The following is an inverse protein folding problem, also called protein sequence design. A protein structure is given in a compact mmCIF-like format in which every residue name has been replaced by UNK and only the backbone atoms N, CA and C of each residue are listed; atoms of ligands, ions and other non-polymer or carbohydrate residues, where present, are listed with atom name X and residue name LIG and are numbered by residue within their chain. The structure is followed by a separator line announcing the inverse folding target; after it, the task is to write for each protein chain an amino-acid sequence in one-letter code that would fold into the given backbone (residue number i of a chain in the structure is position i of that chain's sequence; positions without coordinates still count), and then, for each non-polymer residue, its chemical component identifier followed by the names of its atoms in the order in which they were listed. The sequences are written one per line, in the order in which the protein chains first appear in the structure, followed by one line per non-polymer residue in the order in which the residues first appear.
data_IF_578178021460
#
_entry.id   IF_578178021460
#
_cell.length_a   1.000
_cell.length_b   1.000
_cell.length_c   1.000
_cell.angle_alpha   90.00
_cell.angle_beta   90.00
_cell.angle_gamma   90.00
#
_symmetry.space_group_name_H-M   'P 1'
#
loop_
_entity.id
_entity.type
_entity.pdbx_description
1 polymer ?
#
# COMPACT_ATOMS: atom_id res chain seq x y z
N UNK A 1 -17.37 40.87 -10.44
CA UNK A 1 -17.21 39.42 -10.64
C UNK A 1 -16.37 39.63 -9.28
N UNK A 2 -16.68 37.80 -9.10
CA UNK A 2 -16.19 37.82 -6.80
C UNK A 2 -14.45 37.18 -7.61
N UNK A 3 -13.79 37.45 -6.46
CA UNK A 3 -12.56 36.95 -6.53
C UNK A 3 -12.55 35.46 -6.32
N UNK A 4 -11.10 34.51 -6.63
CA UNK A 4 -10.46 33.39 -6.64
C UNK A 4 -10.16 33.25 -5.29
N UNK A 5 -10.83 32.75 -4.39
CA UNK A 5 -10.59 32.21 -2.88
C UNK A 5 -9.95 30.64 -3.23
N UNK A 6 -8.59 30.78 -3.85
CA UNK A 6 -8.27 29.44 -3.49
C UNK A 6 -8.08 28.53 -2.05
N UNK A 7 -9.21 27.53 -2.61
CA UNK A 7 -9.18 26.62 -1.45
C UNK A 7 -8.48 25.98 -1.56
N UNK A 8 -7.42 25.69 -0.66
CA UNK A 8 -5.81 24.82 -1.08
C UNK A 8 -6.39 23.20 -0.52
N UNK A 9 -6.90 22.62 -1.33
CA UNK A 9 -6.96 21.16 -0.82
C UNK A 9 -6.79 20.75 0.63
N UNK A 10 -7.80 20.70 1.34
CA UNK A 10 -8.10 19.77 2.72
C UNK A 10 -8.37 18.27 2.04
N UNK A 11 -9.00 18.09 0.82
CA UNK A 11 -9.55 16.45 1.01
C UNK A 11 -8.10 15.94 0.19
N UNK A 12 -6.82 16.02 0.00
CA UNK A 12 -5.47 15.79 0.01
C UNK A 12 -4.98 14.85 1.41
N UNK A 13 -5.52 15.77 2.35
CA UNK A 13 -4.64 15.39 3.28
C UNK A 13 -5.41 14.17 4.11
N UNK A 14 -6.76 13.98 3.64
CA UNK A 14 -7.86 12.93 4.14
C UNK A 14 -7.22 11.64 3.54
N UNK A 15 -6.84 11.88 2.36
CA UNK A 15 -6.63 10.65 1.65
C UNK A 15 -5.67 9.83 2.10
N UNK A 16 -4.22 10.51 2.48
CA UNK A 16 -2.66 10.04 3.07
C UNK A 16 -2.99 8.55 3.82
N UNK A 17 -3.81 8.77 4.81
CA UNK A 17 -3.94 7.55 5.93
C UNK A 17 -4.91 6.35 5.59
N UNK A 18 -5.78 7.12 4.29
CA UNK A 18 -6.50 6.32 4.00
C UNK A 18 -5.95 5.25 2.99
N UNK A 19 -5.13 6.09 1.86
CA UNK A 19 -4.30 5.33 0.84
C UNK A 19 -2.88 4.13 1.75
N UNK A 20 -2.83 4.70 2.63
CA UNK A 20 -1.38 3.81 3.62
C UNK A 20 -2.22 2.58 4.47
N UNK A 21 -3.40 2.77 4.71
CA UNK A 21 -4.43 1.85 5.10
C UNK A 21 -4.84 0.82 3.85
N UNK A 22 -5.13 1.31 2.54
CA UNK A 22 -5.21 0.10 1.16
C UNK A 22 -4.18 -0.23 1.22
N UNK A 23 -3.21 0.09 0.93
CA UNK A 23 -1.67 -0.48 0.71
C UNK A 23 -1.43 -1.29 1.85
N UNK A 24 -1.74 -1.38 3.18
CA UNK A 24 -1.30 -1.77 4.25
C UNK A 24 -2.26 -3.91 3.90
N UNK A 25 -3.51 -3.11 3.78
CA UNK A 25 -4.37 -4.24 3.53
C UNK A 25 -3.88 -5.02 2.10
N UNK A 26 -3.87 -4.67 0.71
CA UNK A 26 -3.84 -4.92 -0.24
C UNK A 26 -2.33 -5.83 -0.19
N UNK A 27 -1.23 -5.25 0.51
CA UNK A 27 -0.47 -6.16 0.66
C UNK A 27 0.15 -7.50 1.69
N UNK A 28 -0.94 -7.30 2.51
CA UNK A 28 -1.22 -8.13 3.11
C UNK A 28 -1.74 -9.54 2.69
N UNK A 29 -2.75 -9.26 1.84
CA UNK A 29 -3.48 -10.38 0.74
C UNK A 29 -2.83 -10.66 0.14
N UNK A 30 -1.47 -9.90 -0.69
CA UNK A 30 -0.72 -10.19 -1.42
C UNK A 30 -0.16 -11.34 -1.17
N UNK A 31 0.69 -11.30 -0.25
CA UNK A 31 1.87 -12.29 0.89
C UNK A 31 1.21 -13.47 1.39
N UNK A 32 -0.21 -12.93 1.64
CA UNK A 32 -1.46 -13.97 2.49
C UNK A 32 -0.98 -15.37 1.29
N UNK A 33 -1.42 -15.20 0.27
CA UNK A 33 -1.60 -16.08 -0.74
C UNK A 33 0.04 -16.78 -1.11
N UNK A 34 0.62 -16.49 -0.52
CA UNK A 34 2.24 -17.12 -0.53
C UNK A 34 2.74 -17.79 0.65
N UNK A 35 2.29 -18.52 1.39
CA UNK A 35 2.51 -19.10 2.68
C UNK A 35 3.22 -20.40 2.14
N UNK A 36 3.33 -20.80 1.27
CA UNK A 36 4.26 -22.38 0.68
C UNK A 36 5.78 -22.17 -0.08
N UNK A 37 5.95 -20.88 -0.42
CA UNK A 37 7.07 -21.33 -1.32
C UNK A 37 7.88 -20.07 -1.37
N UNK A 38 8.98 -19.59 -0.53
CA UNK A 38 9.77 -18.33 -0.40
C UNK A 38 10.69 -18.74 0.07
N UNK A 39 12.40 -18.28 -0.19
CA UNK A 39 13.25 -18.66 1.02
C UNK A 39 13.53 -17.32 1.51
N UNK A 40 12.46 -16.50 1.79
CA UNK A 40 11.96 -15.50 2.67
C UNK A 40 12.34 -15.88 4.06
N UNK A 41 13.08 -15.02 5.12
CA UNK A 41 13.83 -15.51 6.91
C UNK A 41 11.84 -15.46 6.88
N UNK A 42 11.58 -16.68 7.82
CA UNK A 42 10.60 -16.78 8.09
C UNK A 42 10.03 -15.98 9.43
N UNK A 43 10.95 -15.80 10.19
CA UNK A 43 10.67 -14.96 11.34
C UNK A 43 10.46 -13.43 10.62
N UNK A 44 11.16 -13.23 9.68
CA UNK A 44 10.99 -11.50 9.24
C UNK A 44 9.54 -11.55 8.54
N UNK A 45 9.57 -12.64 7.94
CA UNK A 45 8.27 -12.48 7.21
C UNK A 45 7.10 -12.86 8.37
N UNK A 46 6.76 -13.75 9.33
CA UNK A 46 6.14 -13.89 10.19
C UNK A 46 5.98 -12.66 11.11
N UNK A 47 6.91 -11.61 11.09
CA UNK A 47 6.50 -10.54 11.93
C UNK A 47 6.15 -9.31 10.91
N UNK A 48 6.71 -9.19 9.70
CA UNK A 48 6.16 -8.47 9.01
C UNK A 48 4.43 -8.82 8.68
N UNK A 49 4.01 -10.19 8.40
CA UNK A 49 2.60 -10.68 7.94
C UNK A 49 1.70 -9.83 9.41
N UNK A 50 2.12 -10.67 10.83
CA UNK A 50 1.72 -9.73 12.01
C UNK A 50 1.82 -8.12 11.99
N UNK A 51 2.79 -7.45 11.82
CA UNK A 51 2.94 -6.08 12.01
C UNK A 51 1.29 -5.62 10.32
N UNK A 52 1.58 -6.10 9.46
CA UNK A 52 0.54 -5.93 8.32
C UNK A 52 -1.05 -6.48 9.09
N UNK A 53 -1.35 -7.32 9.18
CA UNK A 53 -2.48 -8.35 10.00
C UNK A 53 -3.16 -6.83 11.13
N UNK A 54 -2.02 -6.21 12.10
CA UNK A 54 -2.50 -5.29 12.85
C UNK A 54 -2.78 -3.98 12.72
N UNK A 55 -2.63 -4.02 11.37
CA UNK A 55 -2.57 -2.80 10.35
C UNK A 55 -3.87 -3.03 9.74
N UNK A 56 -4.24 -3.97 9.30
CA UNK A 56 -5.24 -4.36 8.17
C UNK A 56 -6.84 -4.59 9.01
N UNK A 57 -6.68 -4.79 10.26
CA UNK A 57 -7.96 -4.71 10.95
C UNK A 57 -8.90 -3.55 11.06
N UNK A 58 -8.57 -2.58 10.39
CA UNK A 58 -9.61 -1.47 10.62
C UNK A 58 -10.59 -1.53 9.13
N UNK A 59 -11.81 -1.79 9.45
CA UNK A 59 -12.90 -1.59 8.64
C UNK A 59 -13.00 -1.17 6.91
N UNK A 60 -13.38 -1.74 6.22
CA UNK A 60 -13.40 -1.41 4.49
C UNK A 60 -13.61 0.27 4.13
N UNK A 61 -12.51 0.41 3.87
CA UNK A 61 -12.25 1.88 3.77
C UNK A 61 -12.60 2.24 2.14
N UNK A 62 -14.13 3.11 2.76
CA UNK A 62 -14.69 3.41 1.76
C UNK A 62 -13.69 4.69 0.73
N UNK A 63 -14.12 3.84 -0.91
CA UNK A 63 -13.18 4.49 -1.61
C UNK A 63 -13.88 6.21 -2.41
N UNK A 64 -12.97 7.02 -1.46
CA UNK A 64 -13.64 8.80 -1.65
C UNK A 64 -12.93 9.27 -3.12
N UNK A 65 -12.09 8.89 -3.63
CA UNK A 65 -11.14 9.73 -4.39
C UNK A 65 -10.52 8.68 -5.94
N UNK A 66 -10.27 9.09 -6.77
CA UNK A 66 -9.52 8.31 -7.94
C UNK A 66 -8.61 7.87 -7.72
N UNK A 67 -7.83 9.10 -6.89
CA UNK A 67 -6.32 8.13 -6.94
C UNK A 67 -6.11 7.17 -5.87
N UNK A 68 -7.06 6.47 -4.92
CA UNK A 68 -7.33 5.75 -4.12
C UNK A 68 -7.80 4.32 -5.21
N UNK A 69 -8.99 4.95 -6.19
CA UNK A 69 -8.86 3.68 -6.68
C UNK A 69 -8.04 3.17 -7.73
N UNK A 70 -7.01 4.16 -8.36
CA UNK A 70 -6.31 3.63 -8.86
C UNK A 70 -4.95 3.19 -8.19
N UNK A 71 -4.92 3.41 -6.98
CA UNK A 71 -3.81 2.65 -5.58
C UNK A 71 -4.62 1.28 -5.79
N UNK A 72 -5.82 0.89 -5.61
CA UNK A 72 -6.19 -0.51 -5.86
C UNK A 72 -6.29 -0.97 -6.82
N UNK A 73 -6.49 -0.58 -7.94
CA UNK A 73 -6.05 -0.89 -9.60
C UNK A 73 -4.65 -1.86 -9.78
N UNK A 74 -3.73 -0.70 -9.46
CA UNK A 74 -1.74 -1.03 -9.16
C UNK A 74 -2.00 -2.18 -8.55
N UNK A 75 -2.43 -2.27 -7.37
CA UNK A 75 -2.34 -3.80 -6.27
C UNK A 75 -2.76 -5.12 -7.26
N UNK A 76 -4.38 -4.39 -7.94
CA UNK A 76 -4.66 -5.93 -8.34
C UNK A 76 -3.73 -5.90 -9.90
N UNK A 77 -3.24 -4.87 -10.65
CA UNK A 77 -2.30 -5.42 -12.01
C UNK A 77 -0.98 -6.07 -11.32
N UNK A 78 -0.71 -5.90 -9.63
CA UNK A 78 0.56 -6.87 -9.39
C UNK A 78 0.39 -8.23 -9.05
N UNK A 79 -1.29 -8.46 -8.30
CA UNK A 79 -1.91 -9.35 -7.87
C UNK A 79 -1.58 -10.24 -9.08
N UNK A 80 -2.54 -9.80 -9.92
CA UNK A 80 -2.77 -10.39 -11.44
C UNK A 80 -1.37 -10.86 -12.19
N UNK A 81 -0.12 -10.03 -12.10
CA UNK A 81 0.95 -10.72 -12.77
C UNK A 81 2.05 -11.61 -11.61
N UNK A 82 1.74 -11.46 -10.27
CA UNK A 82 1.89 -12.62 -9.57
C UNK A 82 1.44 -13.76 -9.93
N UNK A 83 0.13 -13.91 -9.87
CA UNK A 83 -0.15 -14.87 -10.41
C UNK A 83 -0.07 -15.63 -11.34
N UNK A 84 0.03 -14.80 -12.53
CA UNK A 84 0.78 -15.29 -14.27
C UNK A 84 1.95 -15.60 -14.23
N UNK A 85 2.57 -15.14 -13.33
CA UNK A 85 3.92 -15.68 -13.02
C UNK A 85 4.25 -17.43 -11.94
N UNK A 86 3.00 -17.29 -11.62
CA UNK A 86 2.77 -18.56 -10.48
C UNK A 86 3.67 -18.50 -9.50
N UNK A 87 3.72 -16.98 -8.62
CA UNK A 87 4.65 -16.19 -7.48
C UNK A 87 5.50 -17.05 -7.81
N UNK A 88 6.77 -16.58 -8.74
CA UNK A 88 7.72 -17.34 -8.90
C UNK A 88 8.96 -16.32 -8.22
N UNK A 89 9.86 -16.85 -7.37
CA UNK A 89 10.65 -16.17 -7.13
C UNK A 89 11.47 -14.57 -7.32
N UNK A 90 11.46 -14.97 -8.56
CA UNK A 90 11.68 -13.49 -9.76
C UNK A 90 10.80 -12.87 -9.54
N UNK A 91 9.71 -12.99 -10.11
CA UNK A 91 7.91 -12.25 -9.52
C UNK A 91 7.94 -11.34 -8.21
N UNK A 92 8.70 -12.42 -7.31
CA UNK A 92 7.91 -11.80 -5.96
C UNK A 92 9.33 -10.85 -5.18
N UNK A 93 10.38 -11.04 -6.06
CA UNK A 93 11.40 -9.74 -5.60
C UNK A 93 10.94 -8.27 -6.53
N UNK A 94 10.50 -8.68 -8.09
CA UNK A 94 9.81 -7.23 -8.22
C UNK A 94 9.06 -6.75 -7.69
N UNK A 95 7.57 -7.55 -7.10
CA UNK A 95 6.53 -6.92 -6.83
C UNK A 95 7.24 -6.47 -5.15
N UNK A 96 8.17 -7.28 -4.31
CA UNK A 96 8.33 -6.16 -3.24
C UNK A 96 9.32 -5.10 -3.62
N UNK A 97 10.11 -5.03 -4.44
CA UNK A 97 10.79 -3.69 -4.94
C UNK A 97 9.14 -2.34 -5.62
N UNK A 98 8.49 -3.03 -6.02
CA UNK A 98 7.63 -1.85 -6.05
C UNK A 98 6.32 -1.69 -4.38
N UNK A 99 6.43 -2.97 -4.23
CA UNK A 99 5.74 -2.01 -2.71
C UNK A 99 6.62 -1.15 -1.90
N UNK A 100 7.95 -2.06 -1.53
CA UNK A 100 9.01 -0.55 -1.11
C UNK A 100 8.84 0.67 -1.78
N UNK A 101 8.70 0.96 -3.01
CA UNK A 101 8.43 2.22 -3.52
C UNK A 101 7.20 2.88 -2.99
N UNK A 102 6.37 1.62 -2.81
CA UNK A 102 5.18 3.00 -2.56
C UNK A 102 5.22 3.21 -0.97
N UNK A 103 5.55 1.95 -0.34
CA UNK A 103 5.81 2.44 1.59
C UNK A 103 7.28 3.48 1.32
N UNK A 104 7.91 3.72 0.94
CA UNK A 104 9.13 4.66 0.55
C UNK A 104 8.42 6.35 0.50
N UNK A 105 7.38 5.87 -0.27
CA UNK A 105 6.45 7.22 -0.52
C UNK A 105 5.87 7.91 0.17
N UNK A 106 5.19 7.00 1.21
CA UNK A 106 4.45 7.12 2.50
C UNK A 106 5.13 7.37 3.70
N UNK A 107 6.04 6.94 3.63
CA UNK A 107 6.82 7.46 4.90
C UNK A 107 7.81 8.71 4.83
N UNK A 108 8.15 9.28 3.44
CA UNK A 108 8.49 10.56 3.25
C UNK A 108 7.38 11.35 3.39
N UNK A 109 5.93 11.42 3.34
CA UNK A 109 4.59 11.63 2.62
C UNK A 109 4.53 12.26 4.42
N UNK A 110 4.60 10.93 5.28
CA UNK A 110 4.32 11.45 7.05
C UNK A 110 5.28 11.89 7.59
N UNK A 111 6.50 11.99 7.20
CA UNK A 111 7.62 12.02 8.19
C UNK A 111 7.73 13.65 7.98
N UNK A 112 7.40 14.70 6.82
CA UNK A 112 7.70 15.98 6.68
C UNK A 112 6.79 16.92 7.52
N UNK A 113 6.72 16.42 8.67
CA UNK A 113 5.79 17.36 10.09
C UNK A 113 6.67 17.43 11.47
N UNK A 114 8.38 18.07 11.42
CA UNK A 114 9.39 18.41 12.02
C UNK A 114 9.85 19.58 11.70
N UNK A 115 8.80 20.37 11.16
CA UNK A 115 9.72 22.33 11.05
C UNK A 115 9.50 22.44 12.56
N UNK A 116 10.64 22.88 13.51
CA UNK A 116 10.29 23.92 14.62
C UNK A 116 9.70 25.37 13.71
#
# INVERSE_FOLDING_TARGET
MPKRGGKCDDRSKQDIPQALKISYNSIFELFKKKITHGHWNNAAFQNLMEHLDRQAKSNSVPVTSSELETLIKNFKLLDNFLTQQNFSRCAMEIARNEILVVMDHFRRMTHKRRHN
#
